data_IF_194316332764
#
_entry.id   IF_194316332764
#
_cell.length_a   1.000
_cell.length_b   1.000
_cell.length_c   1.000
_cell.angle_alpha   90.00
_cell.angle_beta   90.00
_cell.angle_gamma   90.00
#
_symmetry.space_group_name_H-M   'P 1'
#
loop_
_entity.id
_entity.type
_entity.pdbx_description
1 polymer ?
#
# COMPACT_ATOMS: atom_id res chain seq x y z
N UNK A 1 -1.99 -22.52 -8.23
CA UNK A 1 -2.69 -21.35 -7.75
C UNK A 1 -4.16 -21.38 -7.14
N UNK A 2 -4.65 -20.76 -5.74
CA UNK A 2 -5.03 -20.91 -5.28
C UNK A 2 -6.62 -19.71 -5.17
N UNK A 3 -7.49 -19.93 -5.12
CA UNK A 3 -8.68 -19.00 -5.52
C UNK A 3 -9.61 -18.44 -4.11
N UNK A 4 -9.48 -17.82 -3.57
CA UNK A 4 -10.11 -17.29 -2.75
C UNK A 4 -11.56 -16.63 -2.86
N UNK A 5 -12.82 -17.70 -3.06
CA UNK A 5 -14.20 -17.04 -3.13
C UNK A 5 -14.93 -15.93 -2.22
N UNK A 6 -14.96 -14.96 -2.55
CA UNK A 6 -16.08 -13.80 -1.21
C UNK A 6 -17.03 -13.24 -1.36
N UNK A 7 -17.74 -13.37 -2.87
CA UNK A 7 -18.54 -12.98 -3.02
C UNK A 7 -19.36 -14.22 -4.14
N UNK A 8 -20.90 -14.18 -4.33
CA UNK A 8 -21.84 -15.13 -5.36
C UNK A 8 -22.38 -14.30 -6.15
N UNK A 9 -22.15 -13.71 -6.87
CA UNK A 9 -22.99 -13.20 -8.16
C UNK A 9 -24.14 -14.21 -9.08
N UNK A 10 -23.80 -15.55 -9.18
CA UNK A 10 -25.01 -15.76 -9.79
C UNK A 10 -25.07 -17.67 -9.34
N UNK A 11 -26.09 -17.71 -9.54
CA UNK A 11 -26.44 -19.32 -8.63
C UNK A 11 -27.44 -19.91 -9.84
N UNK A 12 -27.05 -21.01 -9.85
CA UNK A 12 -28.23 -22.13 -10.90
C UNK A 12 -29.05 -21.50 -11.57
N UNK A 13 -28.81 -20.21 -12.79
CA UNK A 13 -29.57 -19.25 -13.43
C UNK A 13 -30.06 -18.23 -12.82
N UNK A 14 -30.14 -18.04 -11.58
CA UNK A 14 -30.17 -17.08 -11.02
C UNK A 14 -29.10 -15.83 -10.51
N UNK A 15 -29.41 -14.67 -10.65
CA UNK A 15 -29.04 -13.50 -11.03
C UNK A 15 -29.16 -13.14 -8.61
N UNK A 16 -28.16 -12.95 -8.40
CA UNK A 16 -27.92 -12.78 -7.33
C UNK A 16 -27.42 -11.17 -6.72
N UNK A 17 -27.34 -10.77 -7.58
CA UNK A 17 -26.66 -9.31 -7.36
C UNK A 17 -27.48 -8.11 -6.64
N UNK A 18 -28.94 -8.42 -6.96
CA UNK A 18 -29.59 -7.39 -5.99
C UNK A 18 -30.07 -8.18 -4.61
N UNK A 19 -29.00 -9.24 -3.98
CA UNK A 19 -29.61 -9.62 -2.68
C UNK A 19 -28.41 -8.66 -1.96
N UNK A 20 -28.22 -8.38 -0.68
CA UNK A 20 -28.08 -7.89 0.26
C UNK A 20 -26.51 -8.75 0.40
N UNK A 21 -25.47 -8.02 0.32
CA UNK A 21 -24.01 -8.87 0.57
C UNK A 21 -24.21 -10.28 1.56
N UNK A 22 -24.59 -9.99 3.03
CA UNK A 22 -24.75 -11.12 3.82
C UNK A 22 -25.61 -12.54 3.18
N UNK A 23 -26.66 -12.39 2.39
CA UNK A 23 -26.95 -12.82 1.75
C UNK A 23 -26.55 -13.93 1.04
N UNK A 24 -25.80 -13.08 0.09
CA UNK A 24 -25.21 -13.92 -1.16
C UNK A 24 -23.93 -14.73 -0.28
N UNK A 25 -22.93 -13.92 0.92
CA UNK A 25 -22.33 -14.85 1.66
C UNK A 25 -22.87 -16.13 2.45
N UNK A 26 -23.72 -16.09 2.30
CA UNK A 26 -24.45 -17.27 3.08
C UNK A 26 -24.67 -18.67 2.10
N UNK A 27 -25.27 -17.94 0.73
CA UNK A 27 -25.58 -18.39 -0.41
C UNK A 27 -23.91 -18.88 -0.90
N UNK A 28 -22.60 -18.60 -0.59
CA UNK A 28 -21.54 -18.88 -1.10
C UNK A 28 -21.14 -19.96 -0.17
N UNK A 29 -21.19 -19.48 0.92
CA UNK A 29 -21.08 -20.78 2.40
C UNK A 29 -21.69 -22.05 2.11
N UNK A 30 -22.92 -22.15 2.18
CA UNK A 30 -23.90 -23.30 1.93
C UNK A 30 -22.83 -23.91 0.17
N UNK A 31 -22.93 -23.56 -0.33
CA UNK A 31 -22.04 -23.91 -1.45
C UNK A 31 -20.74 -24.70 -1.36
N UNK A 32 -20.08 -24.06 -0.57
CA UNK A 32 -18.89 -24.40 0.09
C UNK A 32 -19.05 -26.16 0.81
N UNK A 33 -19.91 -25.62 1.45
CA UNK A 33 -20.30 -26.66 2.89
C UNK A 33 -21.21 -27.79 1.80
N UNK A 34 -22.02 -27.86 0.85
CA UNK A 34 -23.07 -28.74 0.10
C UNK A 34 -22.02 -29.48 -0.48
N UNK A 35 -21.45 -29.09 -1.04
CA UNK A 35 -20.28 -29.95 -2.32
C UNK A 35 -19.42 -30.14 -1.76
N UNK A 36 -18.50 -29.96 -0.24
CA UNK A 36 -17.18 -30.28 0.69
C UNK A 36 -15.99 -29.21 -0.44
N UNK A 37 -16.09 -28.08 -0.85
CA UNK A 37 -15.16 -27.55 -1.92
C UNK A 37 -14.13 -27.43 -1.19
N UNK A 38 -12.61 -28.00 -1.86
CA UNK A 38 -11.40 -27.87 -1.18
C UNK A 38 -10.64 -27.19 -2.31
N UNK A 39 -9.29 -27.01 -1.80
CA UNK A 39 -8.67 -26.47 -3.00
C UNK A 39 -8.65 -26.77 -4.16
N UNK A 40 -8.14 -26.04 -5.15
CA UNK A 40 -8.21 -24.84 -5.38
C UNK A 40 -8.84 -23.96 -5.18
N UNK A 41 -10.10 -24.19 -5.05
CA UNK A 41 -10.91 -23.00 -4.42
C UNK A 41 -11.25 -22.90 -2.91
N UNK A 42 -11.09 -21.63 -2.15
CA UNK A 42 -11.35 -21.51 -1.32
C UNK A 42 -12.33 -20.49 -0.94
N UNK A 43 -13.18 -20.83 0.69
CA UNK A 43 -14.44 -19.66 1.09
C UNK A 43 -13.54 -19.10 1.47
N UNK A 44 -13.60 -17.58 1.48
CA UNK A 44 -13.00 -16.01 2.53
C UNK A 44 -14.04 -15.87 3.08
N UNK A 45 -13.07 -16.20 4.63
CA UNK A 45 -14.19 -15.88 5.87
C UNK A 45 -13.99 -14.76 5.72
N UNK A 46 -14.58 -13.92 6.97
CA UNK A 46 -15.45 -12.44 7.31
C UNK A 46 -15.67 -12.63 8.61
N UNK A 47 -15.38 -11.16 9.23
CA UNK A 47 -15.81 -10.54 10.41
C UNK A 47 -16.87 -9.84 10.28
N UNK A 48 -17.99 -10.19 11.18
CA UNK A 48 -18.88 -8.33 11.44
C UNK A 48 -18.80 -8.17 12.84
N UNK A 49 -19.21 -6.86 12.29
CA UNK A 49 -19.17 -6.35 13.61
C UNK A 49 -18.43 -4.93 13.17
N UNK A 50 -17.68 -4.50 14.14
CA UNK A 50 -16.67 -3.03 14.02
C UNK A 50 -15.11 -3.56 13.50
N UNK A 51 -14.90 -3.36 12.47
CA UNK A 51 -13.85 -3.54 11.62
C UNK A 51 -12.66 -2.93 12.35
N UNK A 52 -12.27 -2.23 13.22
CA UNK A 52 -11.34 -1.58 13.33
C UNK A 52 -9.85 -2.92 13.88
N UNK A 53 -11.00 -3.55 14.94
CA UNK A 53 -9.76 -5.06 15.81
C UNK A 53 -9.86 -5.37 14.38
N UNK A 54 -10.02 -5.93 13.56
CA UNK A 54 -9.54 -6.61 12.33
C UNK A 54 -8.60 -5.97 11.58
N UNK A 55 -8.78 -4.75 11.11
CA UNK A 55 -7.67 -3.57 10.79
C UNK A 55 -6.38 -3.64 11.60
N UNK A 56 -6.43 -3.17 12.81
CA UNK A 56 -5.55 -3.59 13.68
C UNK A 56 -4.62 -4.90 13.97
N UNK A 57 -4.93 -6.20 13.37
CA UNK A 57 -4.60 -7.35 13.65
C UNK A 57 -4.27 -7.49 12.13
N UNK A 58 -4.46 -6.98 11.09
CA UNK A 58 -4.15 -6.95 9.59
C UNK A 58 -2.61 -6.22 9.48
N UNK A 59 -3.05 -4.98 9.99
CA UNK A 59 -2.14 -3.96 10.46
C UNK A 59 -0.39 -5.06 11.20
N UNK A 60 -0.83 -5.46 12.17
CA UNK A 60 0.29 -6.52 12.82
C UNK A 60 0.72 -7.28 11.93
N UNK A 61 -0.17 -8.15 10.93
CA UNK A 61 0.27 -8.84 10.14
C UNK A 61 1.16 -8.32 8.67
N UNK A 62 1.38 -6.93 8.94
CA UNK A 62 1.63 -6.13 7.67
C UNK A 62 1.42 -6.61 6.24
N UNK A 63 -0.35 -7.17 6.25
CA UNK A 63 -1.46 -7.02 5.22
C UNK A 63 -1.58 -5.77 4.60
N UNK A 64 -1.40 -5.02 3.37
CA UNK A 64 -2.31 -4.18 2.45
C UNK A 64 -3.26 -3.55 3.22
N UNK A 65 -4.17 -3.98 3.58
CA UNK A 65 -5.13 -3.29 4.42
C UNK A 65 -6.54 -4.40 4.26
N UNK A 66 -7.72 -4.07 4.54
CA UNK A 66 -8.99 -4.75 4.55
C UNK A 66 -9.66 -4.26 3.82
N UNK A 67 -10.69 -4.89 3.37
CA UNK A 67 -11.63 -4.63 2.58
C UNK A 67 -13.29 -4.74 3.28
N UNK A 68 -13.56 -3.97 3.57
CA UNK A 68 -14.76 -3.07 4.65
C UNK A 68 -16.30 -3.38 3.33
N UNK A 69 -17.16 -3.87 3.70
CA UNK A 69 -18.86 -4.05 2.74
C UNK A 69 -19.49 -3.99 3.73
N UNK A 70 -20.70 -2.94 3.13
CA UNK A 70 -21.43 -2.67 3.81
C UNK A 70 -22.84 -4.25 3.57
N UNK A 71 -22.94 -5.24 5.44
CA UNK A 71 -23.69 -6.36 4.86
C UNK A 71 -24.92 -6.14 4.09
N UNK A 72 -25.71 -5.22 4.38
CA UNK A 72 -26.96 -4.77 3.48
C UNK A 72 -27.11 -4.45 2.07
N UNK A 73 -25.73 -4.06 1.72
CA UNK A 73 -25.86 -3.73 0.57
C UNK A 73 -25.94 -4.48 -0.55
N UNK A 74 -26.47 -4.33 -1.60
CA UNK A 74 -26.63 -4.95 -3.56
C UNK A 74 -25.46 -4.94 -3.99
N UNK A 75 -24.69 -5.71 -4.94
CA UNK A 75 -23.18 -5.80 -5.99
C UNK A 75 -24.37 -4.63 -6.21
N UNK A 76 -22.69 -3.75 -7.00
CA UNK A 76 -22.76 -3.00 -8.06
C UNK A 76 -21.53 -2.96 -8.56
N UNK A 77 -21.23 -3.44 -9.65
CA UNK A 77 -19.89 -3.18 -11.09
C UNK A 77 -19.30 -1.99 -10.88
N UNK A 78 -19.56 -0.77 -10.23
CA UNK A 78 -19.26 0.38 -10.23
C UNK A 78 -18.74 1.03 -9.08
N UNK A 79 -17.97 2.11 -8.59
CA UNK A 79 -17.04 2.59 -7.81
C UNK A 79 -18.40 3.10 -6.59
N UNK A 80 -18.21 2.35 -5.01
CA UNK A 80 -19.44 2.56 -4.59
C UNK A 80 -18.79 2.78 -3.25
N UNK A 81 -19.41 3.52 -2.15
CA UNK A 81 -19.24 3.43 -0.53
C UNK A 81 -19.69 2.11 0.06
N UNK A 82 -20.18 1.31 -0.57
CA UNK A 82 -20.34 -0.13 -0.06
C UNK A 82 -19.29 -0.61 0.10
N UNK A 83 -18.44 -0.71 -0.58
CA UNK A 83 -17.30 -1.07 -0.44
C UNK A 83 -15.90 -0.59 -0.28
N UNK A 84 -15.20 -0.32 0.72
CA UNK A 84 -14.21 0.11 1.42
C UNK A 84 -12.74 -0.45 1.03
N UNK A 85 -11.93 -0.19 0.82
CA UNK A 85 -10.49 -0.66 0.94
C UNK A 85 -9.67 0.38 1.76
N UNK A 86 -9.37 0.00 2.87
CA UNK A 86 -9.10 0.61 3.85
C UNK A 86 -7.33 -0.02 4.05
N UNK A 87 -6.58 0.34 3.60
CA UNK A 87 -5.05 0.14 3.19
C UNK A 87 -4.61 0.44 4.88
N UNK A 88 -3.91 -0.67 5.09
CA UNK A 88 -2.35 -0.81 6.40
C UNK A 88 -1.53 0.18 5.81
N UNK A 89 -1.49 1.52 5.84
CA UNK A 89 -0.15 2.36 5.61
C UNK A 89 0.38 2.94 6.80
N UNK A 90 2.02 3.01 7.26
CA UNK A 90 2.60 3.46 7.79
C UNK A 90 2.84 4.77 7.04
N UNK A 91 3.53 5.64 8.27
CA UNK A 91 3.34 7.13 7.84
C UNK A 91 4.99 7.68 8.24
N UNK A 92 5.76 8.10 8.00
CA UNK A 92 7.10 8.67 8.31
C UNK A 92 7.93 10.04 7.77
N UNK A 93 8.48 10.66 8.26
CA UNK A 93 9.41 11.85 7.73
C UNK A 93 10.69 11.38 7.80
N UNK A 94 10.83 11.56 6.54
CA UNK A 94 12.61 11.16 6.57
C UNK A 94 13.65 12.16 5.23
N UNK A 95 14.55 12.09 6.23
CA UNK A 95 15.38 13.25 5.68
C UNK A 95 15.77 12.77 4.16
N UNK A 96 16.09 13.67 3.07
CA UNK A 96 16.22 13.56 1.66
C UNK A 96 17.91 13.57 1.45
N UNK A 97 18.51 12.81 0.75
CA UNK A 97 19.86 12.91 0.91
C UNK A 97 20.58 12.70 -0.55
N UNK A 98 19.63 12.86 -1.21
CA UNK A 98 20.04 12.44 -3.07
C UNK A 98 18.65 12.45 -4.05
N UNK A 99 18.51 12.90 -4.66
CA UNK A 99 17.80 12.82 -6.07
C UNK A 99 18.19 12.06 -7.07
N UNK A 100 16.86 11.86 -8.12
CA UNK A 100 17.23 11.01 -9.57
C UNK A 100 16.53 12.82 -10.01
N UNK A 101 17.52 12.77 -11.19
CA UNK A 101 17.14 13.89 -12.00
C UNK A 101 16.47 13.35 -13.25
N UNK A 102 15.20 14.45 -13.19
CA UNK A 102 14.27 14.31 -14.52
C UNK A 102 14.26 15.37 -14.82
N UNK A 103 14.24 15.52 -16.19
CA UNK A 103 13.87 16.44 -17.41
C UNK A 103 13.40 17.57 -16.59
N UNK A 104 12.04 17.90 -15.87
CA UNK A 104 11.59 18.96 -15.66
C UNK A 104 11.62 18.82 -14.25
N UNK A 105 11.88 17.60 -13.25
CA UNK A 105 12.07 17.91 -11.98
C UNK A 105 13.14 16.47 -11.04
N UNK A 106 12.33 15.86 -10.81
CA UNK A 106 12.77 14.82 -9.81
C UNK A 106 12.15 13.44 -10.04
N UNK A 107 13.29 12.12 -11.08
CA UNK A 107 12.17 11.02 -10.94
C UNK A 107 12.33 10.44 -9.32
N UNK A 108 13.06 10.27 -8.49
CA UNK A 108 13.20 9.86 -7.46
C UNK A 108 14.01 10.37 -6.10
N UNK A 109 13.26 10.16 -4.94
CA UNK A 109 14.52 10.97 -3.96
C UNK A 109 14.97 9.64 -3.00
N UNK A 110 16.29 9.84 -2.98
CA UNK A 110 16.65 9.09 -1.58
C UNK A 110 16.88 9.24 -0.28
N UNK A 111 16.13 8.35 0.29
CA UNK A 111 16.09 8.75 2.41
C UNK A 111 16.68 8.09 2.87
N UNK A 112 16.78 8.49 4.32
CA UNK A 112 17.85 8.05 4.78
C UNK A 112 17.19 7.81 6.22
N UNK A 113 17.43 6.85 7.47
CA UNK A 113 17.01 7.12 8.96
C UNK A 113 18.75 7.39 9.49
N UNK A 114 18.29 7.94 10.87
CA UNK A 114 19.57 7.49 12.06
C UNK A 114 19.42 6.15 12.60
N UNK A 115 20.27 5.67 12.72
CA UNK A 115 21.03 4.29 13.47
C UNK A 115 22.00 4.73 14.54
N UNK A 116 21.84 5.42 15.74
CA UNK A 116 22.50 5.53 16.27
C UNK A 116 23.52 6.99 16.02
N UNK A 117 24.75 6.86 15.73
CA UNK A 117 25.23 7.81 15.11
C UNK A 117 25.62 7.95 13.56
N UNK A 118 25.36 6.81 12.86
CA UNK A 118 25.32 6.18 11.52
C UNK A 118 24.09 7.14 10.34
N UNK A 119 23.97 7.70 9.28
CA UNK A 119 23.17 7.66 8.34
C UNK A 119 23.03 6.10 7.74
N UNK A 120 21.87 5.86 7.86
CA UNK A 120 21.59 4.80 6.85
C UNK A 120 20.37 4.59 5.83
N UNK A 121 20.76 4.19 4.83
CA UNK A 121 19.71 4.16 3.49
C UNK A 121 18.24 3.36 3.73
N UNK A 122 17.71 4.53 3.36
CA UNK A 122 15.71 3.37 3.81
C UNK A 122 15.59 3.20 2.48
N UNK A 123 15.84 3.70 1.53
CA UNK A 123 15.15 3.56 -0.14
C UNK A 123 15.14 4.91 -0.55
N UNK A 124 14.27 4.39 -1.40
CA UNK A 124 13.62 5.42 -2.61
C UNK A 124 12.72 5.43 -2.89
N UNK A 125 12.13 6.90 -3.31
CA UNK A 125 10.77 6.88 -3.42
C UNK A 125 10.42 7.90 -4.86
N UNK A 126 9.83 7.49 -5.51
CA UNK A 126 9.46 7.96 -7.03
C UNK A 126 8.37 7.83 -7.27
N UNK A 127 7.11 8.34 -6.82
CA UNK A 127 5.78 8.51 -7.11
C UNK A 127 4.84 9.82 -5.79
N UNK A 128 4.04 9.74 -6.03
CA UNK A 128 3.51 10.81 -5.06
C UNK A 128 3.34 11.71 -5.02
N UNK A 129 3.95 12.71 -5.79
CA UNK A 129 3.86 13.93 -6.42
C UNK A 129 3.03 14.67 -7.96
N UNK A 130 2.98 15.35 -8.36
CA UNK A 130 2.51 16.11 -9.47
C UNK A 130 3.72 16.42 -9.98
N UNK A 131 3.62 16.73 -11.33
CA UNK A 131 4.54 17.21 -12.25
C UNK A 131 5.12 18.37 -11.85
N UNK A 132 4.32 19.60 -11.40
CA UNK A 132 4.65 20.99 -10.96
C UNK A 132 5.09 20.76 -9.46
N UNK A 133 4.78 19.72 -8.48
CA UNK A 133 5.47 19.39 -7.42
C UNK A 133 7.16 18.73 -7.25
N UNK A 134 7.02 18.14 -8.34
CA UNK A 134 8.66 17.64 -9.08
C UNK A 134 9.28 18.34 -9.02
N UNK A 135 8.81 19.52 -9.99
CA UNK A 135 9.85 20.56 -10.43
C UNK A 135 10.40 21.46 -9.36
N UNK A 136 9.25 21.83 -8.02
CA UNK A 136 9.35 22.44 -6.97
C UNK A 136 10.43 21.79 -6.37
N UNK A 137 10.62 20.55 -5.89
CA UNK A 137 11.28 19.73 -5.12
C UNK A 137 12.37 19.56 -5.50
N UNK A 138 12.47 19.57 -7.25
CA UNK A 138 13.96 19.45 -7.85
C UNK A 138 14.65 21.46 -7.61
N UNK A 139 14.35 21.99 -7.80
CA UNK A 139 14.22 23.62 -7.23
C UNK A 139 15.16 23.79 -5.86
N UNK A 140 14.17 23.18 -4.96
CA UNK A 140 14.62 23.10 -3.57
C UNK A 140 16.07 22.38 -3.34
N UNK A 141 16.08 21.08 -3.84
CA UNK A 141 17.35 20.31 -3.75
C UNK A 141 18.17 20.94 -4.45
N UNK A 142 18.48 21.61 -5.63
CA UNK A 142 19.64 22.12 -6.01
C UNK A 142 20.17 23.17 -5.36
N UNK A 143 19.46 23.70 -4.59
CA UNK A 143 19.86 24.66 -3.79
C UNK A 143 21.53 24.19 -2.43
N UNK A 144 20.93 22.89 -2.54
CA UNK A 144 21.72 22.03 -0.99
C UNK A 144 22.21 20.89 -1.11
N UNK A 145 22.78 20.77 -3.08
CA UNK A 145 23.84 20.22 -3.74
C UNK A 145 24.77 19.64 -2.63
N UNK A 146 25.46 18.13 -2.66
CA UNK A 146 26.79 17.96 -1.91
C UNK A 146 27.34 16.92 -2.61
N UNK A 147 28.78 17.41 -2.96
CA UNK A 147 29.75 16.38 -3.68
C UNK A 147 30.05 15.13 -3.30
N UNK A 148 29.46 15.13 -1.90
CA UNK A 148 29.75 13.37 -1.71
C UNK A 148 28.16 13.06 -0.98
N UNK A 149 28.06 11.78 -0.93
CA UNK A 149 26.97 11.31 0.01
C UNK A 149 27.24 11.09 1.56
N UNK A 150 26.43 11.76 2.47
CA UNK A 150 26.44 11.55 3.52
C UNK A 150 26.20 10.00 4.43
N UNK A 151 25.73 9.59 3.27
CA UNK A 151 24.97 7.51 3.71
C UNK A 151 26.29 6.81 4.49
N UNK A 152 26.51 5.98 5.36
CA UNK A 152 27.60 5.42 5.62
C UNK A 152 27.75 4.29 4.53
N UNK A 153 26.33 3.52 3.86
CA UNK A 153 26.45 2.46 3.13
C UNK A 153 25.52 2.97 1.52
N UNK A 154 26.14 3.62 0.85
CA UNK A 154 25.54 4.07 -0.24
C UNK A 154 25.06 3.02 -1.04
N UNK A 155 24.18 2.98 -1.74
CA UNK A 155 23.01 2.18 -2.61
C UNK A 155 24.46 1.68 -3.98
N UNK A 156 24.70 0.59 -4.35
CA UNK A 156 25.44 0.39 -5.51
C UNK A 156 25.22 1.32 -7.03
N UNK A 157 26.30 1.59 -7.48
CA UNK A 157 25.99 2.76 -8.62
C UNK A 157 24.44 3.44 -8.65
N UNK A 158 24.26 4.68 -7.45
CA UNK A 158 23.40 4.91 -8.00
C UNK A 158 22.97 6.26 -8.89
N UNK A 159 22.38 6.55 -9.47
CA UNK A 159 22.21 7.42 -10.25
C UNK A 159 21.71 8.75 -9.67
N UNK A 160 22.10 9.50 -8.36
CA UNK A 160 22.08 10.19 -7.77
C UNK A 160 22.69 11.47 -7.63
N UNK A 161 22.62 12.72 -7.75
CA UNK A 161 22.77 13.60 -7.22
C UNK A 161 22.69 14.09 -5.26
N UNK A 162 23.67 13.59 -4.96
CA UNK A 162 23.74 14.01 -3.18
C UNK A 162 23.05 14.93 -2.85
N UNK A 163 22.60 15.25 -1.98
CA UNK A 163 22.01 16.43 -1.06
C UNK A 163 22.15 16.65 0.58
N UNK A 164 22.61 18.05 1.04
CA UNK A 164 22.73 17.79 2.59
C UNK A 164 20.99 18.39 2.87
N UNK A 165 21.29 16.70 4.09
CA UNK A 165 20.05 16.08 4.68
C UNK A 165 19.08 17.24 5.54
N UNK A 166 18.55 18.60 4.88
CA UNK A 166 17.87 19.49 5.24
C UNK A 166 16.56 19.75 4.98
N UNK A 167 16.04 18.97 3.85
CA UNK A 167 14.81 18.64 3.99
C UNK A 167 13.92 17.27 3.79
N UNK A 168 13.02 17.06 4.01
CA UNK A 168 12.53 15.75 4.45
C UNK A 168 11.29 15.58 3.77
N UNK A 169 10.94 14.18 3.66
CA UNK A 169 9.92 13.96 3.06
C UNK A 169 8.54 13.35 3.85
N UNK A 170 7.65 13.17 4.15
CA UNK A 170 6.76 13.02 4.16
C UNK A 170 6.01 11.20 3.53
N UNK A 171 6.07 9.92 3.89
CA UNK A 171 6.32 9.41 3.05
C UNK A 171 5.32 8.11 3.95
N UNK A 172 4.41 8.00 2.86
CA UNK A 172 3.37 6.03 3.10
C UNK A 172 4.40 5.20 2.64
N UNK A 173 4.30 4.37 3.69
CA UNK A 173 5.17 2.79 3.16
C UNK A 173 4.50 1.80 3.60
N UNK A 174 4.47 0.77 3.09
CA UNK A 174 4.12 -0.67 3.57
C UNK A 174 5.08 -1.20 4.51
N UNK A 175 6.04 -1.43 4.23
CA UNK A 175 7.09 -2.18 5.45
C UNK A 175 8.28 -1.20 4.87
N UNK A 176 9.10 -1.47 6.01
CA UNK A 176 10.81 -1.41 5.88
C UNK A 176 11.58 -2.58 5.76
N UNK A 177 11.59 -3.19 4.74
CA UNK A 177 12.74 -4.37 4.63
C UNK A 177 14.00 -4.22 5.23
N UNK A 178 14.33 -5.86 5.40
CA UNK A 178 15.57 -6.17 6.34
C UNK A 178 16.64 -5.31 5.53
N UNK A 179 16.79 -4.76 4.34
CA UNK A 179 18.19 -3.95 3.21
C UNK A 179 17.46 -2.56 3.84
N UNK A 180 16.51 -2.20 4.16
CA UNK A 180 16.15 -0.92 4.12
C UNK A 180 15.43 0.00 3.32
N UNK A 181 14.54 -0.72 2.51
CA UNK A 181 13.52 -0.59 1.19
C UNK A 181 12.54 -0.49 1.56
#
# INVERSE_FOLDING_TARGET
>A
MVYFAFDLLWLDGKDLRKEPQRERKRFLKELFDTHALEAPALYSEHLLGDGQELFEHAAKLNYEGIVSKRADAPYRSELTEAWLKIKSVHKGKFPVVGFVKDPTGVAALYLRKHEGNELVYMGKVGTGWSRTVSSEIRKNLDTVVSPKTKLSKPPKKPKAVWVEPTFYADVEYREITSEGL
#
